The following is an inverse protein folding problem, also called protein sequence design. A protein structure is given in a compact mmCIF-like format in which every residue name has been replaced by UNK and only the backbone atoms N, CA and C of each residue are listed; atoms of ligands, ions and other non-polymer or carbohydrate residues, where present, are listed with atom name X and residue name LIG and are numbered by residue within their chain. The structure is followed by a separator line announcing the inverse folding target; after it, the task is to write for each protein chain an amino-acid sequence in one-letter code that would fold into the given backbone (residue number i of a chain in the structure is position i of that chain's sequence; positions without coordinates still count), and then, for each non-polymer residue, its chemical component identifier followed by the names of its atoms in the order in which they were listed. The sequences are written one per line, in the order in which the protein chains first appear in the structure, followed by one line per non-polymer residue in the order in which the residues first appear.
data_IF_535302848440
#
_entry.id   IF_535302848440
#
_cell.length_a   1.000
_cell.length_b   1.000
_cell.length_c   1.000
_cell.angle_alpha   90.00
_cell.angle_beta   90.00
_cell.angle_gamma   90.00
#
_symmetry.space_group_name_H-M   'P 1'
#
loop_
_entity.id
_entity.type
_entity.pdbx_description
1 polymer ?
#
# COMPACT_ATOMS: atom_id res chain seq x y z
N UNK A 1 -28.98 9.82 -25.63
CA UNK A 1 -27.61 10.32 -25.94
C UNK A 1 -27.07 10.41 -24.05
N UNK A 2 -26.66 9.54 -23.54
CA UNK A 2 -26.12 9.78 -21.99
C UNK A 2 -24.63 9.10 -22.52
N UNK A 3 -23.79 10.22 -21.89
CA UNK A 3 -22.34 9.93 -21.07
C UNK A 3 -22.47 9.93 -19.98
N UNK A 4 -22.21 8.19 -19.82
CA UNK A 4 -21.74 7.94 -18.11
C UNK A 4 -20.25 8.28 -18.05
N UNK A 5 -20.02 9.40 -17.21
CA UNK A 5 -19.09 9.78 -16.63
C UNK A 5 -18.78 8.76 -15.56
N UNK A 6 -18.04 7.77 -15.56
CA UNK A 6 -17.37 7.24 -13.92
C UNK A 6 -15.98 5.79 -15.07
N UNK A 7 -15.16 6.95 -14.62
CA UNK A 7 -13.31 6.26 -14.69
C UNK A 7 -12.95 6.62 -13.25
N UNK A 8 -12.77 7.74 -12.56
CA UNK A 8 -11.65 8.60 -12.56
C UNK A 8 -11.33 7.91 -10.54
N UNK A 9 -12.13 7.16 -10.24
CA UNK A 9 -12.19 5.98 -8.80
C UNK A 9 -11.30 4.75 -9.30
N UNK A 10 -10.92 4.51 -10.53
CA UNK A 10 -10.29 3.11 -10.87
C UNK A 10 -9.32 3.06 -11.33
N UNK A 11 -8.64 4.34 -12.05
CA UNK A 11 -7.22 4.68 -12.44
C UNK A 11 -6.72 5.48 -11.24
N UNK A 12 -7.10 5.93 -10.25
CA UNK A 12 -6.03 6.61 -8.85
C UNK A 12 -6.10 5.18 -8.09
N UNK A 13 -7.20 3.92 -8.06
CA UNK A 13 -7.06 3.05 -6.95
C UNK A 13 -5.81 2.02 -7.84
N UNK A 14 -5.55 2.09 -9.18
CA UNK A 14 -5.04 1.30 -10.28
C UNK A 14 -3.19 1.97 -9.61
N UNK A 15 -3.20 3.12 -10.10
CA UNK A 15 -1.89 3.94 -9.68
C UNK A 15 -1.23 3.89 -8.35
N UNK A 16 -2.21 4.02 -6.90
CA UNK A 16 -1.96 3.58 -6.13
C UNK A 16 -1.34 1.79 -5.82
N UNK A 17 -2.01 0.97 -6.64
CA UNK A 17 -1.16 -0.30 -6.83
C UNK A 17 -0.18 -0.23 -6.83
N UNK A 18 -0.01 0.42 -8.03
CA UNK A 18 1.07 0.40 -8.90
C UNK A 18 2.51 0.84 -8.16
N UNK A 19 1.95 1.51 -7.64
CA UNK A 19 2.85 2.79 -6.41
C UNK A 19 3.31 1.41 -5.51
N UNK A 20 2.34 0.86 -4.94
CA UNK A 20 2.62 -0.07 -3.82
C UNK A 20 3.98 -1.30 -4.58
N UNK A 21 3.74 -2.02 -5.49
CA UNK A 21 4.02 -2.91 -6.58
C UNK A 21 5.24 -2.63 -6.67
N UNK A 22 5.99 -1.15 -7.32
CA UNK A 22 7.10 -0.92 -7.48
C UNK A 22 7.95 -0.49 -6.38
N UNK A 23 7.33 -0.40 -5.29
CA UNK A 23 8.21 -0.25 -3.99
C UNK A 23 8.31 -1.56 -3.34
N UNK A 24 8.12 -2.25 -3.17
CA UNK A 24 8.50 -3.92 -3.42
C UNK A 24 9.03 -4.43 -4.41
N UNK A 25 9.47 -4.06 -5.39
CA UNK A 25 10.13 -4.19 -6.39
C UNK A 25 11.57 -3.51 -6.10
N UNK A 26 11.48 -2.08 -5.58
CA UNK A 26 12.27 -2.20 -5.27
C UNK A 26 13.46 -2.03 -4.07
N UNK A 27 12.63 -2.32 -2.86
CA UNK A 27 12.87 -2.90 -1.65
C UNK A 27 13.40 -4.47 -2.23
N UNK A 28 12.90 -5.10 -2.68
CA UNK A 28 13.98 -6.82 -3.49
C UNK A 28 15.03 -6.27 -4.11
N UNK A 29 15.23 -5.31 -5.33
CA UNK A 29 16.43 -5.06 -5.65
C UNK A 29 17.80 -4.51 -4.76
N UNK A 30 16.97 -3.61 -4.07
CA UNK A 30 18.26 -3.08 -2.48
C UNK A 30 18.98 -4.12 -2.10
N UNK A 31 18.08 -5.21 -1.46
CA UNK A 31 18.19 -6.33 -1.02
C UNK A 31 19.29 -7.14 -1.82
N UNK A 32 19.39 -7.60 -3.02
CA UNK A 32 19.82 -8.41 -3.91
C UNK A 32 21.15 -7.32 -4.33
N UNK A 33 21.18 -5.88 -4.84
CA UNK A 33 22.09 -5.36 -4.48
C UNK A 33 23.28 -5.17 -3.08
N UNK A 34 22.38 -5.33 -2.35
CA UNK A 34 23.41 -5.70 -1.33
C UNK A 34 23.96 -7.11 -1.34
N UNK A 35 23.22 -7.70 -1.27
CA UNK A 35 23.98 -9.40 -1.64
C UNK A 35 25.12 -9.45 -2.61
N UNK A 36 25.09 -9.15 -3.82
CA UNK A 36 26.25 -9.03 -4.43
C UNK A 36 27.36 -7.76 -4.13
N UNK A 37 27.20 -6.99 -2.90
CA UNK A 37 28.37 -5.97 -2.74
C UNK A 37 28.23 -4.82 -3.69
N UNK A 38 26.86 -4.43 -4.33
CA UNK A 38 26.20 -3.28 -5.18
C UNK A 38 25.81 -2.17 -4.73
N UNK A 39 26.95 -1.63 -3.49
CA UNK A 39 26.20 -1.09 -2.05
C UNK A 39 25.81 0.61 -2.68
N UNK A 40 26.06 1.08 -4.06
CA UNK A 40 25.94 2.67 -4.49
C UNK A 40 24.43 2.30 -5.18
N UNK A 41 24.42 0.79 -6.09
CA UNK A 41 22.76 0.77 -6.86
C UNK A 41 22.01 0.27 -5.73
N UNK A 42 22.52 -0.42 -4.29
CA UNK A 42 21.35 -0.65 -3.39
C UNK A 42 21.07 0.45 -2.54
N UNK A 43 22.04 1.46 -2.39
CA UNK A 43 21.36 3.52 -1.98
C UNK A 43 20.66 3.80 -3.22
N UNK A 44 20.52 3.68 -4.58
CA UNK A 44 19.94 4.48 -5.54
C UNK A 44 18.70 3.65 -5.35
N UNK A 45 18.29 2.24 -5.13
CA UNK A 45 16.84 1.83 -5.33
C UNK A 45 16.39 2.40 -3.70
N UNK A 46 16.52 2.34 -3.04
CA UNK A 46 16.52 2.77 -1.50
C UNK A 46 16.33 4.49 -1.59
N UNK A 47 17.05 5.58 -2.07
CA UNK A 47 16.53 6.37 -2.63
C UNK A 47 14.99 6.88 -3.46
N UNK A 48 14.89 5.83 -4.74
CA UNK A 48 14.11 5.89 -5.61
C UNK A 48 12.92 5.76 -4.53
N UNK A 49 12.66 4.61 -3.85
CA UNK A 49 11.90 4.19 -3.31
C UNK A 49 11.25 4.83 -2.03
N UNK A 50 12.08 5.84 -1.64
CA UNK A 50 11.55 7.15 -0.55
C UNK A 50 10.86 8.24 -1.69
N UNK A 51 11.68 8.27 -2.60
CA UNK A 51 10.65 9.42 -3.88
C UNK A 51 9.25 9.06 -4.03
N UNK A 52 8.77 7.97 -3.83
CA UNK A 52 7.57 7.37 -4.27
C UNK A 52 6.42 8.15 -3.30
N UNK A 53 5.28 8.28 -3.82
CA UNK A 53 4.30 8.99 -3.41
C UNK A 53 3.23 8.07 -2.05
N UNK A 54 3.59 8.25 -0.61
CA UNK A 54 2.94 7.85 -0.01
C UNK A 54 1.78 7.31 -0.04
N UNK A 55 1.51 5.85 -0.21
CA UNK A 55 0.03 5.62 -0.65
C UNK A 55 -0.84 5.42 1.23
N UNK A 56 -1.32 6.76 1.27
CA UNK A 56 -2.50 7.00 1.88
C UNK A 56 -3.59 5.85 2.28
N UNK A 57 -3.12 4.91 2.94
CA UNK A 57 -4.18 3.58 2.91
C UNK A 57 -5.72 4.21 3.25
N UNK A 58 -6.42 3.83 2.68
CA UNK A 58 -7.58 4.28 2.44
C UNK A 58 -8.31 3.88 3.84
N UNK A 59 -8.64 4.65 5.01
CA UNK A 59 -8.77 4.00 6.73
C UNK A 59 -9.58 3.56 6.98
N UNK A 60 -8.84 2.38 7.02
CA UNK A 60 -9.70 1.15 6.96
C UNK A 60 -11.02 1.01 7.80
N UNK A 61 -12.41 1.19 7.24
CA UNK A 61 -13.74 1.35 7.42
C UNK A 61 -14.03 0.49 8.99
N UNK A 62 -13.60 1.05 9.97
CA UNK A 62 -13.94 1.07 11.08
C UNK A 62 -14.50 -0.98 11.07
N UNK A 63 -14.32 -2.05 11.68
CA UNK A 63 -15.24 -3.23 11.37
C UNK A 63 -16.69 -2.62 12.51
N UNK A 64 -17.47 -2.88 11.56
CA UNK A 64 -18.82 -2.67 12.61
C UNK A 64 -18.82 -3.42 14.11
N UNK A 65 -18.88 -3.09 15.03
CA UNK A 65 -18.34 -2.84 16.45
C UNK A 65 -19.48 -4.12 16.71
N UNK A 66 -18.74 -5.43 16.23
CA UNK A 66 -20.18 -6.55 16.62
C UNK A 66 -20.33 -5.99 18.81
N UNK A 67 -21.20 -5.92 18.43
CA UNK A 67 -21.55 -5.80 20.26
C UNK A 67 -22.09 -6.53 20.99
N UNK A 68 -21.16 -7.37 21.54
CA UNK A 68 -21.70 -8.74 22.09
C UNK A 68 -22.53 -8.77 23.27
N UNK A 69 -23.72 -9.01 23.28
CA UNK A 69 -24.11 -8.99 24.47
C UNK A 69 -23.65 -9.43 26.01
N UNK A 70 -23.57 -8.70 26.93
CA UNK A 70 -23.17 -8.78 28.16
C UNK A 70 -24.48 -10.13 28.90
N UNK A 71 -24.01 -11.37 28.94
CA UNK A 71 -24.84 -11.98 29.25
C UNK A 71 -23.89 -12.22 30.99
N UNK A 72 -24.63 -11.85 31.96
CA UNK A 72 -25.16 -11.89 32.98
C UNK A 72 -24.49 -12.97 33.70
N UNK A 73 -23.46 -11.94 35.03
CA UNK A 73 -23.20 -13.40 35.74
C UNK A 73 -24.23 -14.03 36.74
N UNK A 74 -24.37 -15.34 36.69
CA UNK A 74 -25.05 -15.99 37.63
C UNK A 74 -24.11 -16.05 38.67
N UNK A 75 -24.78 -15.51 40.08
CA UNK A 75 -24.02 -15.97 41.23
C UNK A 75 -24.03 -17.62 41.57
#
# INVERSE_FOLDING_TARGET
MRVAIEPFEAEADTENADYAALRLMLSYVEAECLRIGATDAARHAALAASLMPQTAAPAAAHPPSVTRPRSVRLH
#
